data_IF_278637130982
#
_entry.id   IF_278637130982
#
_cell.length_a   1.000
_cell.length_b   1.000
_cell.length_c   1.000
_cell.angle_alpha   90.00
_cell.angle_beta   90.00
_cell.angle_gamma   90.00
#
_symmetry.space_group_name_H-M   'P 1'
#
loop_
_entity.id
_entity.type
_entity.pdbx_description
1 polymer ?
#
# COMPACT_ATOMS: atom_id res chain seq x y z
N UNK A 1 34.71 20.10 54.28
CA UNK A 1 35.24 19.85 53.15
C UNK A 1 33.99 20.26 51.98
N UNK A 2 34.92 20.65 51.08
CA UNK A 2 33.55 21.48 49.75
C UNK A 2 33.01 20.44 49.16
N UNK A 3 31.80 20.39 48.48
CA UNK A 3 30.98 20.52 47.47
C UNK A 3 31.26 21.65 46.42
N UNK A 4 31.75 20.96 44.41
CA UNK A 4 30.95 21.45 43.57
C UNK A 4 30.55 20.29 42.55
N UNK A 5 29.26 20.61 42.15
CA UNK A 5 28.61 20.53 40.98
C UNK A 5 29.51 20.72 39.43
N UNK A 6 29.56 20.24 38.35
CA UNK A 6 29.67 20.61 36.95
C UNK A 6 31.19 21.16 36.47
N UNK A 7 30.97 20.37 35.57
CA UNK A 7 31.19 20.87 34.00
C UNK A 7 32.77 20.26 33.38
N UNK A 8 33.37 19.55 32.43
CA UNK A 8 33.85 19.79 31.19
C UNK A 8 33.03 18.59 30.02
N UNK A 9 32.06 18.98 29.10
CA UNK A 9 32.20 18.44 27.93
C UNK A 9 33.22 17.98 26.82
N UNK A 10 32.93 17.01 26.19
CA UNK A 10 33.71 17.20 24.98
C UNK A 10 34.76 17.25 24.01
N UNK A 11 35.39 16.56 22.89
CA UNK A 11 34.54 16.07 21.87
C UNK A 11 35.62 14.48 21.64
N UNK A 12 34.93 13.78 20.67
CA UNK A 12 35.71 12.37 20.63
C UNK A 12 34.75 11.33 19.94
N UNK A 13 34.26 10.78 18.96
CA UNK A 13 33.36 9.80 18.44
C UNK A 13 33.62 8.56 18.95
N UNK A 14 32.95 7.76 19.07
CA UNK A 14 33.21 6.20 19.25
C UNK A 14 31.70 5.58 19.42
N UNK A 15 30.72 5.54 18.96
CA UNK A 15 30.05 4.44 18.94
C UNK A 15 28.89 4.26 20.10
N UNK A 16 28.09 5.19 20.63
CA UNK A 16 26.42 4.68 20.80
C UNK A 16 25.92 4.05 19.65
N UNK A 17 25.59 3.03 19.33
CA UNK A 17 24.89 1.78 18.78
C UNK A 17 23.54 1.75 19.20
N UNK A 18 22.87 2.99 19.24
CA UNK A 18 21.54 3.39 19.72
C UNK A 18 20.63 2.99 18.23
N UNK A 19 20.29 1.42 18.23
CA UNK A 19 19.24 0.72 17.20
C UNK A 19 18.20 2.45 17.25
N UNK A 20 18.42 3.30 16.19
CA UNK A 20 17.82 4.16 15.85
C UNK A 20 17.18 3.08 14.75
N UNK A 21 15.98 2.54 15.15
CA UNK A 21 15.14 1.75 14.63
C UNK A 21 14.24 2.92 14.14
N UNK A 22 15.23 3.36 12.48
CA UNK A 22 14.09 3.86 11.49
C UNK A 22 12.63 3.50 11.90
N UNK A 23 11.45 4.21 12.07
CA UNK A 23 10.42 4.12 11.54
C UNK A 23 10.20 3.40 9.60
N UNK A 24 10.96 2.45 9.49
CA UNK A 24 10.93 1.87 7.94
C UNK A 24 9.70 2.00 7.68
N UNK A 25 10.00 2.38 6.05
CA UNK A 25 8.49 2.52 5.71
C UNK A 25 8.20 1.12 5.72
N UNK A 26 6.89 0.50 5.20
CA UNK A 26 6.66 -0.73 5.24
C UNK A 26 7.13 -1.45 4.16
N UNK A 27 7.43 -0.97 3.17
CA UNK A 27 8.13 -1.25 1.77
C UNK A 27 9.71 -1.45 1.71
N UNK A 28 10.29 -1.02 2.67
CA UNK A 28 11.70 -1.01 3.43
C UNK A 28 12.09 -2.34 3.74
N UNK A 29 10.95 -2.62 5.04
CA UNK A 29 10.98 -3.97 5.73
C UNK A 29 11.06 -5.34 4.93
N UNK A 30 10.90 -4.80 3.84
CA UNK A 30 10.78 -6.32 2.42
C UNK A 30 12.07 -6.50 2.38
N UNK A 31 13.13 -5.44 2.55
CA UNK A 31 13.99 -5.31 1.95
C UNK A 31 15.44 -6.00 3.31
N UNK A 32 14.77 -5.97 4.52
CA UNK A 32 15.38 -6.27 5.60
C UNK A 32 15.88 -7.93 5.37
N UNK A 33 17.28 -8.48 5.94
CA UNK A 33 17.49 -9.26 5.97
C UNK A 33 16.64 -10.53 6.58
N UNK A 34 15.79 -10.02 7.74
CA UNK A 34 14.70 -10.59 8.70
C UNK A 34 13.56 -10.85 8.17
N UNK A 35 13.01 -10.01 6.84
CA UNK A 35 11.68 -10.42 6.65
C UNK A 35 11.29 -12.08 6.48
N UNK A 36 9.70 -11.75 6.79
CA UNK A 36 9.12 -12.89 6.76
C UNK A 36 8.46 -13.37 4.98
N UNK A 37 8.43 -14.75 4.93
CA UNK A 37 7.72 -14.93 3.66
C UNK A 37 6.43 -14.37 3.78
N UNK A 38 5.42 -14.17 5.26
CA UNK A 38 4.48 -13.55 5.12
C UNK A 38 4.13 -11.78 4.53
N UNK A 39 5.21 -11.02 4.84
CA UNK A 39 5.47 -10.17 4.62
C UNK A 39 5.52 -9.51 2.79
N UNK A 40 6.08 -10.52 2.59
CA UNK A 40 6.42 -10.73 0.99
C UNK A 40 5.28 -10.58 0.42
N UNK A 41 4.47 -11.46 1.04
CA UNK A 41 3.40 -12.03 0.52
C UNK A 41 2.16 -11.01 0.58
N UNK A 42 2.19 -10.14 1.54
CA UNK A 42 1.16 -9.19 1.86
C UNK A 42 1.46 -8.18 0.77
N UNK A 43 3.04 -7.68 0.94
CA UNK A 43 2.97 -6.44 -0.24
C UNK A 43 3.09 -7.16 -1.73
N UNK A 44 2.85 -7.95 -1.97
CA UNK A 44 2.83 -8.28 -3.56
C UNK A 44 1.06 -8.52 -3.52
N UNK A 45 0.60 -8.89 -2.84
CA UNK A 45 -0.92 -9.10 -2.72
C UNK A 45 -1.26 -7.36 -2.37
N UNK A 46 -1.22 -6.68 -1.97
CA UNK A 46 -1.72 -5.22 -1.76
C UNK A 46 -1.16 -4.47 -3.07
N UNK A 47 -0.21 -4.82 -3.21
CA UNK A 47 0.60 -4.41 -5.43
C UNK A 47 -0.53 -4.55 -6.49
N UNK A 48 -0.92 -6.19 -6.28
CA UNK A 48 -1.88 -6.74 -7.03
C UNK A 48 -2.96 -6.44 -7.09
N UNK A 49 -3.58 -5.90 -5.65
CA UNK A 49 -4.93 -4.96 -5.99
C UNK A 49 -5.13 -3.55 -6.31
N UNK A 50 -3.93 -2.87 -5.89
CA UNK A 50 -3.86 -1.57 -5.99
C UNK A 50 -3.64 -1.30 -7.57
N UNK A 51 -3.07 -2.48 -8.21
CA UNK A 51 -2.88 -2.26 -9.98
C UNK A 51 -3.99 -2.91 -10.58
N UNK A 52 -4.37 -4.10 -9.89
CA UNK A 52 -6.08 -4.48 -10.33
C UNK A 52 -7.38 -3.17 -10.12
N UNK A 53 -7.35 -2.53 -9.35
CA UNK A 53 -8.41 -1.51 -8.64
C UNK A 53 -8.00 -0.36 -9.90
N UNK A 54 -6.94 -0.17 -10.43
CA UNK A 54 -6.98 1.24 -11.44
C UNK A 54 -7.52 0.69 -12.72
N UNK A 55 -6.72 -0.24 -13.28
CA UNK A 55 -7.02 -1.16 -14.09
C UNK A 55 -8.57 -1.15 -14.35
N UNK A 56 -9.26 -2.07 -13.40
CA UNK A 56 -10.20 -2.13 -13.08
C UNK A 56 -11.63 -0.98 -13.59
N UNK A 57 -11.58 0.23 -13.12
CA UNK A 57 -11.55 1.79 -13.16
C UNK A 57 -11.59 2.13 -14.54
N UNK A 58 -10.44 2.10 -15.09
CA UNK A 58 -9.73 2.25 -16.51
C UNK A 58 -10.46 1.49 -17.35
N UNK A 59 -11.11 0.47 -17.51
CA UNK A 59 -11.54 -0.81 -18.26
C UNK A 59 -13.29 -0.07 -17.77
N UNK A 60 -14.21 0.31 -16.90
CA UNK A 60 -14.91 0.78 -17.13
C UNK A 60 -15.24 1.44 -17.22
N UNK A 61 -14.55 2.97 -16.48
CA UNK A 61 -14.75 4.24 -17.66
C UNK A 61 -15.05 3.98 -19.12
N UNK A 62 -13.66 3.23 -19.81
CA UNK A 62 -13.54 2.89 -21.25
C UNK A 62 -14.63 2.30 -21.84
N UNK A 63 -15.48 1.48 -21.27
CA UNK A 63 -16.81 0.87 -21.38
C UNK A 63 -18.43 1.62 -21.20
N UNK A 64 -17.99 2.32 -20.29
CA UNK A 64 -19.64 3.32 -19.70
C UNK A 64 -19.21 4.10 -21.05
N UNK A 65 -18.28 5.02 -21.81
CA UNK A 65 -18.63 5.90 -22.49
C UNK A 65 -19.25 5.01 -23.75
N UNK A 66 -18.62 4.07 -24.67
CA UNK A 66 -19.17 3.06 -25.36
C UNK A 66 -20.55 2.62 -25.48
N UNK A 67 -20.84 2.34 -24.21
CA UNK A 67 -22.09 2.15 -24.04
C UNK A 67 -23.27 3.32 -24.22
N UNK A 68 -22.64 4.84 -23.88
CA UNK A 68 -23.51 5.86 -24.20
C UNK A 68 -23.17 6.59 -25.56
N UNK A 69 -22.12 6.42 -26.31
CA UNK A 69 -22.24 6.71 -27.46
C UNK A 69 -22.29 5.85 -28.57
N UNK A 70 -22.72 4.34 -28.44
CA UNK A 70 -22.64 3.41 -29.52
C UNK A 70 -24.13 3.02 -30.20
N UNK A 71 -24.78 3.74 -31.26
CA UNK A 71 -25.99 3.47 -31.65
C UNK A 71 -26.38 1.92 -32.20
N UNK A 72 -24.52 1.15 -32.11
CA UNK A 72 -24.21 -0.05 -33.04
C UNK A 72 -24.85 -1.39 -31.98
N UNK A 73 -26.20 -2.08 -32.28
CA UNK A 73 -26.82 -3.21 -31.27
C UNK A 73 -25.55 -3.70 -30.87
N UNK A 74 -24.58 -4.25 -31.32
CA UNK A 74 -23.58 -5.53 -31.49
C UNK A 74 -22.91 -5.29 -30.46
N UNK A 75 -21.95 -3.42 -30.35
CA UNK A 75 -21.02 -2.72 -29.28
C UNK A 75 -21.83 -2.29 -28.44
N UNK A 76 -23.46 -2.52 -28.24
CA UNK A 76 -24.28 -2.04 -26.60
C UNK A 76 -23.94 -3.53 -26.08
N UNK A 77 -24.32 -4.04 -26.74
CA UNK A 77 -23.87 -5.80 -25.97
C UNK A 77 -22.64 -6.21 -25.45
N UNK A 78 -21.61 -6.03 -26.35
CA UNK A 78 -20.16 -6.06 -25.99
C UNK A 78 -19.70 -5.18 -24.83
N UNK A 79 -20.31 -3.67 -24.86
CA UNK A 79 -20.31 -2.70 -23.67
C UNK A 79 -20.92 -3.07 -22.28
N UNK A 80 -22.07 -3.81 -22.51
CA UNK A 80 -22.52 -4.48 -21.40
C UNK A 80 -21.64 -6.10 -20.96
N UNK A 81 -21.18 -6.47 -21.21
CA UNK A 81 -20.22 -7.42 -21.17
C UNK A 81 -19.16 -7.66 -20.28
N UNK A 82 -18.61 -6.25 -21.39
CA UNK A 82 -17.59 -5.25 -20.24
C UNK A 82 -17.79 -4.96 -18.75
N UNK A 83 -18.82 -4.29 -18.89
CA UNK A 83 -19.50 -3.61 -17.55
C UNK A 83 -19.63 -5.00 -17.13
N UNK A 84 -20.28 -5.86 -17.04
CA UNK A 84 -20.34 -6.71 -16.32
C UNK A 84 -19.46 -7.71 -15.69
N UNK A 85 -18.08 -8.32 -16.53
CA UNK A 85 -16.78 -8.59 -16.47
C UNK A 85 -16.09 -7.58 -15.34
N UNK A 86 -16.37 -5.88 -15.44
CA UNK A 86 -15.59 -5.16 -14.74
C UNK A 86 -16.08 -5.11 -12.80
N UNK A 87 -17.89 -5.01 -13.28
CA UNK A 87 -18.56 -5.11 -11.82
C UNK A 87 -18.13 -6.69 -10.92
N UNK A 88 -17.98 -7.61 -12.08
CA UNK A 88 -17.70 -8.78 -11.13
C UNK A 88 -16.38 -8.82 -10.34
N UNK A 89 -14.91 -8.21 -11.83
CA UNK A 89 -13.93 -7.93 -10.94
C UNK A 89 -13.43 -6.75 -9.66
N UNK A 90 -14.27 -6.04 -9.85
CA UNK A 90 -14.58 -5.07 -8.47
C UNK A 90 -15.24 -5.88 -7.37
N UNK A 91 -16.08 -6.48 -7.63
CA UNK A 91 -16.65 -7.27 -6.35
C UNK A 91 -15.19 -8.13 -6.04
N UNK A 92 -15.02 -8.87 -6.83
CA UNK A 92 -14.11 -9.53 -6.49
C UNK A 92 -12.64 -9.16 -5.45
N UNK A 93 -12.42 -8.04 -6.30
CA UNK A 93 -11.13 -7.10 -5.65
C UNK A 93 -11.67 -6.82 -4.04
N UNK A 94 -13.33 -6.45 -4.33
CA UNK A 94 -13.39 -6.23 -2.76
C UNK A 94 -13.31 -6.48 -1.54
N UNK A 95 -13.70 -8.45 -2.54
CA UNK A 95 -13.69 -9.56 -1.36
C UNK A 95 -12.39 -9.76 -0.73
N UNK A 96 -11.25 -9.60 -1.82
CA UNK A 96 -9.82 -9.81 -1.14
C UNK A 96 -9.59 -8.68 -0.37
N UNK A 97 -9.88 -7.58 -0.33
CA UNK A 97 -9.87 -6.43 0.37
C UNK A 97 -10.56 -6.62 2.06
N UNK A 98 -11.06 -7.04 1.93
CA UNK A 98 -12.07 -7.25 2.78
C UNK A 98 -11.73 -8.22 4.09
N UNK A 99 -10.92 -9.49 3.45
CA UNK A 99 -10.35 -10.68 3.80
C UNK A 99 -9.03 -10.65 4.52
N UNK A 100 -8.13 -9.35 3.94
CA UNK A 100 -7.26 -8.75 4.09
C UNK A 100 -7.36 -7.63 5.25
N UNK A 101 -8.22 -7.08 5.25
CA UNK A 101 -8.82 -5.69 6.34
C UNK A 101 -8.89 -6.23 7.77
N UNK A 102 -9.73 -8.21 7.39
CA UNK A 102 -10.26 -8.94 8.67
C UNK A 102 -8.91 -9.24 9.05
N UNK A 103 -7.98 -10.32 8.60
CA UNK A 103 -6.85 -10.49 9.21
C UNK A 103 -6.01 -9.63 9.75
N UNK A 104 -5.60 -8.00 8.98
CA UNK A 104 -4.97 -7.53 9.45
C UNK A 104 -4.86 -6.03 8.83
N UNK A 105 -5.56 -5.14 9.35
CA UNK A 105 -5.81 -4.06 8.73
C UNK A 105 -4.74 -3.18 8.60
N UNK A 106 -3.65 -3.01 9.02
CA UNK A 106 -2.43 -2.37 9.08
C UNK A 106 -1.61 -2.78 7.66
N UNK A 107 -1.59 -3.74 7.17
CA UNK A 107 -1.30 -3.99 5.41
C UNK A 107 -2.03 -3.20 4.57
N UNK A 108 -3.27 -2.77 4.60
CA UNK A 108 -3.91 -1.45 4.26
C UNK A 108 -3.76 0.02 4.66
N UNK A 109 -3.20 -0.19 5.64
CA UNK A 109 -2.12 1.29 6.44
C UNK A 109 -1.25 2.01 5.83
N UNK A 110 -1.62 2.99 4.91
CA UNK A 110 -0.26 3.21 4.15
C UNK A 110 -0.11 5.02 4.88
N UNK A 111 1.05 4.46 6.01
CA UNK A 111 1.57 5.87 6.94
C UNK A 111 2.59 5.90 6.02
N UNK A 112 3.14 6.64 4.65
CA UNK A 112 3.86 6.76 4.13
C UNK A 112 4.04 8.27 4.19
N UNK A 113 3.18 9.28 4.94
CA UNK A 113 2.99 10.45 5.12
C UNK A 113 3.41 10.76 6.68
N UNK A 114 4.19 10.08 6.97
CA UNK A 114 4.00 11.04 8.87
C UNK A 114 5.21 10.99 9.41
N UNK A 115 6.44 11.00 8.30
CA UNK A 115 7.86 11.14 8.21
C UNK A 115 8.48 12.55 8.02
N UNK A 116 7.33 13.61 8.36
CA UNK A 116 8.14 15.03 7.61
C UNK A 116 7.76 15.71 9.06
N UNK A 117 7.66 15.53 10.19
CA UNK A 117 7.46 16.79 11.68
C UNK A 117 8.58 15.94 12.95
N UNK A 118 9.27 15.42 12.58
CA UNK A 118 10.51 15.62 13.39
C UNK A 118 11.67 15.63 12.66
#
# INVERSE_FOLDING_TARGET
>A
MDNPQITQQQPGAGQAGSQTQEPAAPISQLFNPNSTLIDLFNAVFFFAIAVGAILAVLRLGYAGIIYMTTDLWHSKQNAKEIISQAVLGILLLLAVYLILFQINPDILNLDILRSTQQ
#
